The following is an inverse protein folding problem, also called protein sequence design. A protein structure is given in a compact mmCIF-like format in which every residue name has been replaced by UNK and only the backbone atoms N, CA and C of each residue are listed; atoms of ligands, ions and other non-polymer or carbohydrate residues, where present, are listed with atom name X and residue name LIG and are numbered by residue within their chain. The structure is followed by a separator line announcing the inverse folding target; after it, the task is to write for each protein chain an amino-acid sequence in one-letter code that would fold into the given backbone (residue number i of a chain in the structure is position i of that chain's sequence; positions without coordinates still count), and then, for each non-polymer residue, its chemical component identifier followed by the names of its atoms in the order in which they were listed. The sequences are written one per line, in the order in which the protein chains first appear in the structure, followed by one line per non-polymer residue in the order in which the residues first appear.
data_IF_968665139798
#
_entry.id   IF_968665139798
#
_cell.length_a   1.000
_cell.length_b   1.000
_cell.length_c   1.000
_cell.angle_alpha   90.00
_cell.angle_beta   90.00
_cell.angle_gamma   90.00
#
_symmetry.space_group_name_H-M   'P 1'
#
loop_
_entity.id
_entity.type
_entity.pdbx_description
1 polymer ?
#
# COMPACT_ATOMS: atom_id res chain seq x y z
N UNK A 1 19.40 -8.49 -4.80
CA UNK A 1 19.46 -9.73 -3.54
C UNK A 1 17.96 -10.36 -3.81
N UNK A 2 17.74 -11.56 -5.09
CA UNK A 2 16.37 -11.71 -5.04
C UNK A 2 15.53 -12.48 -3.31
N UNK A 3 14.39 -12.21 -3.25
CA UNK A 3 13.56 -12.21 -1.90
C UNK A 3 13.42 -13.88 -1.49
N UNK A 4 14.23 -14.70 -2.22
CA UNK A 4 14.34 -16.16 -1.93
C UNK A 4 14.50 -16.46 -0.04
N UNK A 5 14.79 -15.69 0.76
CA UNK A 5 15.51 -16.09 1.84
C UNK A 5 14.70 -15.74 3.15
N UNK A 6 13.31 -15.36 2.80
CA UNK A 6 12.26 -15.09 3.64
C UNK A 6 12.12 -15.79 4.55
N UNK A 7 12.24 -15.91 5.47
CA UNK A 7 11.57 -17.29 6.42
C UNK A 7 10.11 -16.88 6.96
N UNK A 8 9.35 -17.37 6.03
CA UNK A 8 7.57 -17.51 6.18
C UNK A 8 6.99 -17.49 7.54
N UNK A 9 7.72 -18.96 8.06
CA UNK A 9 7.32 -19.65 9.55
C UNK A 9 7.23 -19.08 10.49
N UNK A 10 8.36 -17.89 10.54
CA UNK A 10 8.08 -16.96 11.71
C UNK A 10 7.01 -15.41 11.70
N UNK A 11 6.62 -14.90 10.12
CA UNK A 11 6.06 -14.24 10.14
C UNK A 11 4.68 -14.37 10.98
N UNK A 12 4.17 -13.32 11.22
CA UNK A 12 2.92 -12.89 11.77
C UNK A 12 2.31 -12.34 10.85
N UNK A 13 1.01 -13.30 10.68
CA UNK A 13 0.01 -12.66 9.88
C UNK A 13 -1.55 -13.37 10.57
N UNK A 14 -2.66 -13.01 9.64
CA UNK A 14 -4.12 -13.25 9.83
C UNK A 14 -4.27 -14.89 9.43
N UNK A 15 -3.35 -15.19 8.67
CA UNK A 15 -3.33 -16.72 7.86
C UNK A 15 -2.65 -17.63 8.30
N UNK A 16 -2.17 -18.46 7.62
CA UNK A 16 -0.39 -19.24 7.92
C UNK A 16 0.44 -18.99 6.19
N UNK A 17 1.63 -17.84 7.28
CA UNK A 17 2.52 -16.99 6.48
C UNK A 17 2.89 -18.42 5.11
N UNK A 18 3.03 -19.09 5.77
CA UNK A 18 3.44 -20.14 4.31
C UNK A 18 2.98 -20.61 3.58
N UNK A 19 2.03 -19.89 3.17
CA UNK A 19 0.70 -20.14 2.31
C UNK A 19 1.11 -18.76 1.05
N UNK A 20 1.42 -17.68 1.54
CA UNK A 20 2.22 -16.18 0.82
C UNK A 20 2.96 -16.82 0.03
N UNK A 21 4.00 -17.60 0.10
CA UNK A 21 5.07 -17.36 -1.44
C UNK A 21 4.05 -17.98 -2.39
N UNK A 22 3.16 -19.20 -2.61
CA UNK A 22 2.56 -19.58 -3.43
C UNK A 22 1.21 -18.83 -4.08
N UNK A 23 0.48 -18.06 -3.22
CA UNK A 23 -0.35 -17.53 -3.46
C UNK A 23 0.66 -15.87 -4.68
N UNK A 24 1.15 -15.28 -4.06
CA UNK A 24 1.75 -14.82 -4.96
C UNK A 24 2.26 -14.86 -6.46
N UNK A 25 2.73 -16.50 -6.18
CA UNK A 25 3.46 -16.94 -7.77
C UNK A 25 2.04 -17.25 -8.13
N UNK A 26 1.05 -17.69 -8.00
CA UNK A 26 -0.38 -18.40 -8.36
C UNK A 26 -0.66 -16.75 -8.80
N UNK A 27 -1.00 -15.93 -8.46
CA UNK A 27 -1.14 -14.12 -8.62
C UNK A 27 -0.03 -13.75 -9.84
N UNK A 28 0.98 -14.00 -9.44
CA UNK A 28 1.44 -13.35 -10.39
C UNK A 28 1.65 -14.19 -11.97
N UNK A 29 1.25 -15.32 -11.79
CA UNK A 29 1.43 -16.42 -12.92
C UNK A 29 0.11 -16.46 -13.44
N UNK A 30 -1.45 -16.34 -13.03
CA UNK A 30 -2.36 -16.31 -13.55
C UNK A 30 -2.59 -16.26 -14.78
N UNK A 31 -3.34 -16.58 -15.48
CA UNK A 31 -3.36 -16.86 -17.31
C UNK A 31 -5.45 -16.03 -17.46
N UNK A 32 -6.16 -15.62 -16.14
CA UNK A 32 -6.92 -14.92 -16.04
C UNK A 32 -6.94 -14.15 -14.94
N UNK A 33 -8.31 -13.33 -15.04
CA UNK A 33 -8.74 -12.60 -14.04
C UNK A 33 -9.25 -12.84 -12.67
N UNK A 34 -9.72 -14.40 -12.97
CA UNK A 34 -10.33 -15.13 -11.63
C UNK A 34 -9.34 -15.54 -10.82
N UNK A 35 -8.49 -16.47 -11.36
CA UNK A 35 -7.35 -16.86 -11.33
C UNK A 35 -6.24 -16.13 -9.90
N UNK A 36 -5.92 -14.75 -10.73
CA UNK A 36 -5.64 -14.01 -10.25
C UNK A 36 -5.88 -13.22 -8.68
N UNK A 37 -7.30 -13.02 -9.47
CA UNK A 37 -8.20 -12.47 -7.63
C UNK A 37 -8.08 -13.64 -6.90
N UNK A 38 -8.52 -14.59 -7.25
CA UNK A 38 -8.78 -15.90 -6.17
C UNK A 38 -6.79 -15.72 -5.72
N UNK A 39 -6.11 -15.48 -6.20
CA UNK A 39 -5.24 -15.50 -5.37
C UNK A 39 -4.46 -14.21 -4.20
N UNK A 40 -5.40 -13.14 -4.96
CA UNK A 40 -5.23 -11.88 -4.67
C UNK A 40 -5.43 -11.98 -3.29
N UNK A 41 -6.95 -12.75 -3.12
CA UNK A 41 -8.26 -12.85 -1.74
C UNK A 41 -7.38 -13.32 -0.98
N UNK A 42 -6.14 -14.57 -1.37
CA UNK A 42 -5.44 -15.23 -0.62
C UNK A 42 -4.45 -14.52 0.34
N UNK A 43 -4.02 -13.41 -0.20
CA UNK A 43 -2.78 -12.58 0.04
C UNK A 43 -3.45 -11.83 1.04
N UNK A 44 -4.46 -10.82 0.39
CA UNK A 44 -5.08 -10.28 1.42
C UNK A 44 -5.97 -11.20 2.71
N UNK A 45 -6.35 -12.08 2.72
CA UNK A 45 -6.85 -12.83 3.98
C UNK A 45 -5.46 -13.19 5.23
N UNK A 46 -4.65 -12.99 4.60
CA UNK A 46 -2.88 -13.77 5.54
C UNK A 46 -2.27 -12.21 5.47
N UNK A 47 -1.60 -11.50 4.58
CA UNK A 47 -0.55 -10.59 4.95
C UNK A 47 -1.20 -9.16 5.23
N UNK A 48 -2.43 -8.68 4.86
CA UNK A 48 -3.21 -7.56 5.21
C UNK A 48 -4.78 -7.82 5.00
N UNK A 49 -5.87 -7.74 6.07
CA UNK A 49 -7.05 -7.46 5.51
C UNK A 49 -7.50 -5.94 6.03
N UNK A 50 -8.56 -5.41 5.04
CA UNK A 50 -8.95 -4.56 5.00
C UNK A 50 -7.84 -3.35 5.05
N UNK A 51 -6.66 -3.31 4.28
CA UNK A 51 -5.31 -2.34 5.09
C UNK A 51 -5.19 -2.63 6.94
N UNK A 52 -5.48 -3.63 7.24
CA UNK A 52 -5.18 -3.90 8.40
C UNK A 52 -3.70 -4.85 8.12
N UNK A 53 -2.21 -4.05 8.36
CA UNK A 53 -0.89 -5.12 8.08
C UNK A 53 -0.26 -5.52 9.36
N UNK A 54 -0.36 -7.27 8.89
CA UNK A 54 0.41 -7.56 9.91
C UNK A 54 1.94 -7.84 9.57
N UNK A 55 3.31 -8.43 10.40
CA UNK A 55 4.16 -8.52 10.19
C UNK A 55 4.53 -9.18 8.59
N UNK A 56 3.75 -9.89 7.85
CA UNK A 56 3.73 -10.63 6.73
C UNK A 56 3.96 -9.94 5.55
N UNK A 57 3.16 -8.70 5.86
CA UNK A 57 2.97 -7.37 4.43
C UNK A 57 4.30 -6.90 4.42
N UNK A 58 5.06 -6.59 4.64
CA UNK A 58 6.37 -6.07 4.27
C UNK A 58 7.14 -7.16 3.19
N UNK A 59 7.55 -8.62 3.76
CA UNK A 59 7.86 -9.22 2.75
C UNK A 59 6.97 -9.60 1.59
N UNK A 60 5.63 -9.82 1.92
CA UNK A 60 4.73 -9.59 0.31
C UNK A 60 4.79 -8.97 -0.60
N UNK A 61 4.87 -7.47 0.20
CA UNK A 61 5.65 -5.95 -1.01
C UNK A 61 6.41 -6.79 -1.01
N UNK A 62 7.38 -7.16 -0.78
CA UNK A 62 8.91 -6.63 -1.37
C UNK A 62 8.74 -7.78 -2.51
N UNK A 63 8.62 -9.24 -2.37
CA UNK A 63 7.93 -10.40 -3.25
C UNK A 63 7.38 -9.49 -4.42
N UNK A 64 6.44 -9.26 -3.94
CA UNK A 64 5.52 -8.64 -5.19
C UNK A 64 6.01 -7.73 -6.04
N UNK A 65 6.89 -6.95 -5.64
CA UNK A 65 7.66 -5.73 -6.06
C UNK A 65 8.51 -6.39 -6.95
N UNK A 66 9.26 -7.22 -6.74
CA UNK A 66 10.56 -8.44 -7.23
C UNK A 66 9.85 -8.52 -8.48
N UNK A 67 8.74 -9.45 -8.11
CA UNK A 67 8.47 -10.39 -9.47
C UNK A 67 7.32 -9.26 -10.49
N UNK A 68 7.28 -8.03 -10.33
CA UNK A 68 6.67 -6.72 -11.11
C UNK A 68 8.04 -6.67 -11.66
N UNK A 69 9.13 -6.53 -11.28
CA UNK A 69 10.11 -5.71 -11.76
C UNK A 69 11.41 -6.64 -12.43
N UNK A 70 10.34 -8.20 -12.23
CA UNK A 70 12.00 -9.25 -13.24
C UNK A 70 11.05 -9.52 -14.38
N UNK A 71 9.89 -8.91 -14.65
CA UNK A 71 9.03 -8.87 -16.27
C UNK A 71 8.50 -9.94 -16.57
N UNK A 72 8.38 -10.94 -15.75
CA UNK A 72 7.74 -12.40 -16.00
C UNK A 72 6.48 -12.55 -15.49
N UNK A 73 5.82 -11.48 -15.32
CA UNK A 73 4.62 -11.22 -14.73
C UNK A 73 3.26 -11.03 -15.77
N UNK A 74 2.42 -11.87 -15.80
CA UNK A 74 1.23 -11.75 -16.37
C UNK A 74 0.54 -10.36 -16.62
N UNK A 75 -0.50 -10.22 -17.67
CA UNK A 75 -1.62 -8.94 -17.06
C UNK A 75 -2.32 -9.13 -16.43
N UNK A 76 -2.88 -10.37 -15.72
CA UNK A 76 -3.38 -10.66 -15.23
C UNK A 76 -3.05 -10.13 -13.36
N UNK A 77 -2.05 -11.00 -13.39
CA UNK A 77 -1.07 -10.50 -12.13
C UNK A 77 -0.62 -9.24 -12.13
N UNK A 78 -0.32 -8.30 -13.08
CA UNK A 78 0.25 -7.25 -12.83
C UNK A 78 -0.93 -6.02 -12.07
N UNK A 79 -2.30 -6.70 -12.54
CA UNK A 79 -3.46 -5.57 -12.08
C UNK A 79 -3.79 -6.06 -10.81
N UNK A 80 -3.53 -7.49 -10.50
CA UNK A 80 -3.84 -7.47 -8.98
C UNK A 80 -2.56 -7.21 -8.10
N UNK A 81 -1.09 -7.49 -8.54
CA UNK A 81 -0.05 -7.48 -8.12
C UNK A 81 0.33 -5.53 -7.76
N UNK A 82 -0.69 -4.67 -8.72
CA UNK A 82 -0.81 -3.17 -8.16
C UNK A 82 -1.39 -3.17 -7.86
N UNK A 83 -2.85 -3.28 -7.41
CA UNK A 83 -3.53 -3.20 -6.54
C UNK A 83 -3.24 -3.50 -4.85
N UNK A 84 -3.04 -4.70 -4.70
CA UNK A 84 -2.16 -4.98 -3.79
C UNK A 84 -1.25 -4.19 -2.97
N UNK A 85 -0.27 -3.73 -4.05
CA UNK A 85 0.65 -2.30 -3.21
C UNK A 85 -0.04 -1.62 -3.44
N UNK A 86 -0.88 -1.10 -3.49
CA UNK A 86 -2.21 0.26 -3.50
C UNK A 86 -2.16 0.04 -2.22
N UNK A 87 -3.39 -1.20 -1.97
CA UNK A 87 -3.58 -1.46 -1.12
C UNK A 87 -2.72 -0.98 0.38
N UNK A 88 -1.54 -1.92 0.53
CA UNK A 88 -0.30 -1.89 1.40
C UNK A 88 -0.02 -0.34 1.76
N UNK A 89 0.20 0.37 0.60
CA UNK A 89 1.02 1.28 0.54
C UNK A 89 -0.07 2.28 1.31
N UNK A 90 -1.57 2.07 1.28
CA UNK A 90 -2.55 3.01 2.21
C UNK A 90 -2.58 2.13 3.51
N UNK A 91 -2.13 1.21 3.95
CA UNK A 91 -2.00 0.26 5.27
C UNK A 91 -2.10 1.29 5.76
N UNK A 92 -2.29 0.53 7.56
CA UNK A 92 -1.58 0.74 8.69
C UNK A 92 -1.44 -0.31 9.66
N UNK A 93 -1.26 -0.61 10.35
CA UNK A 93 -0.32 -1.51 11.58
C UNK A 93 -1.47 -2.34 12.26
N UNK A 94 -1.48 -3.63 12.06
CA UNK A 94 -2.75 -4.16 12.72
C UNK A 94 -3.02 -4.07 14.23
N UNK A 95 -4.29 -4.07 15.21
CA UNK A 95 -4.22 -4.19 16.23
C UNK A 95 -3.33 -4.82 17.13
N UNK A 96 -3.38 -5.69 16.37
CA UNK A 96 -2.54 -7.15 17.23
C UNK A 96 -0.80 -7.41 17.44
N UNK A 97 -0.61 -6.59 16.19
CA UNK A 97 0.97 -5.97 15.67
C UNK A 97 1.63 -4.70 16.66
N UNK A 98 0.35 -4.07 16.90
CA UNK A 98 0.38 -2.83 18.02
C UNK A 98 0.48 -2.93 19.63
N UNK A 99 -0.34 -4.01 19.67
CA UNK A 99 -0.35 -4.57 21.04
C UNK A 99 1.17 -5.28 21.34
N UNK A 100 1.71 -5.51 20.13
CA UNK A 100 3.23 -6.59 20.39
C UNK A 100 4.38 -4.97 20.19
N UNK A 101 4.15 -4.07 19.89
CA UNK A 101 4.49 -2.76 19.86
C UNK A 101 5.29 -2.35 18.84
N UNK A 102 4.79 -3.18 17.67
CA UNK A 102 5.34 -2.44 15.82
C UNK A 102 4.28 -1.82 15.06
N UNK A 103 4.16 -0.67 15.37
CA UNK A 103 3.47 0.44 15.05
C UNK A 103 4.32 1.06 13.21
N UNK A 104 5.27 0.26 12.97
CA UNK A 104 5.71 0.74 11.84
C UNK A 104 6.36 -0.28 11.00
N UNK A 105 5.01 -1.22 10.67
CA UNK A 105 4.84 -1.75 9.45
C UNK A 105 4.75 -1.28 8.45
N UNK A 106 3.62 0.01 8.20
CA UNK A 106 3.55 0.50 7.62
C UNK A 106 4.78 1.49 7.01
N UNK A 107 5.32 1.87 7.29
CA UNK A 107 6.91 3.17 7.22
C UNK A 107 7.42 1.93 6.37
N UNK A 108 7.74 0.16 6.95
CA UNK A 108 8.83 -0.30 6.10
C UNK A 108 8.00 -0.80 5.01
N UNK A 109 6.50 -1.13 4.82
CA UNK A 109 5.98 -1.57 3.68
C UNK A 109 6.33 -0.27 2.68
N UNK A 110 6.06 0.68 3.05
CA UNK A 110 5.67 1.69 1.77
C UNK A 110 7.28 2.20 1.59
N UNK A 111 8.07 2.12 2.29
CA UNK A 111 9.57 2.10 1.86
C UNK A 111 10.36 0.97 1.29
N UNK A 112 9.51 -0.27 1.31
CA UNK A 112 9.92 -1.07 0.16
C UNK A 112 9.46 -0.88 -1.27
N UNK A 113 8.18 -0.45 -1.17
CA UNK A 113 7.25 -0.24 -2.16
C UNK A 113 7.97 1.17 -3.16
N UNK A 114 8.43 2.25 -2.54
CA UNK A 114 9.02 3.48 -2.25
C UNK A 114 10.54 2.75 -3.45
N UNK A 115 11.19 2.07 -2.76
CA UNK A 115 12.39 1.55 -3.62
C UNK A 115 12.19 1.23 -4.77
N UNK A 116 11.17 0.21 -5.32
CA UNK A 116 10.47 -0.55 -6.17
C UNK A 116 9.89 0.70 -7.33
N UNK A 117 9.88 1.95 -7.26
CA UNK A 117 9.10 3.11 -8.20
C UNK A 117 9.62 3.48 -9.46
N UNK A 118 10.98 3.38 -8.87
CA UNK A 118 12.13 3.36 -11.16
C UNK A 118 11.68 2.55 -11.56
N UNK A 119 11.03 0.54 -11.08
CA UNK A 119 11.15 -0.35 -12.27
C UNK A 119 9.45 -0.31 -12.68
N UNK A 120 8.71 0.75 -11.29
CA UNK A 120 7.25 0.80 -11.77
C UNK A 120 7.17 1.62 -12.98
N UNK A 121 7.68 2.40 -13.31
CA UNK A 121 8.09 3.73 -14.13
C UNK A 121 8.00 3.24 -15.42
N UNK A 122 9.35 1.85 -15.25
CA UNK A 122 9.56 1.51 -16.21
C UNK A 122 8.29 0.28 -17.17
N UNK A 123 7.34 -0.13 -16.17
CA UNK A 123 6.24 -0.74 -16.58
C UNK A 123 5.51 -0.13 -17.21
N UNK A 124 5.31 1.08 -16.65
CA UNK A 124 4.06 2.41 -17.09
C UNK A 124 4.58 2.57 -18.58
N UNK A 125 6.46 2.42 -19.23
CA UNK A 125 6.56 3.12 -19.96
C UNK A 125 6.42 1.65 -21.08
N UNK A 126 6.01 0.57 -21.10
CA UNK A 126 5.63 -0.84 -21.99
C UNK A 126 4.24 -1.10 -21.79
N UNK A 127 3.81 -0.94 -20.78
CA UNK A 127 2.50 -1.50 -20.87
C UNK A 127 1.29 -0.46 -21.11
N UNK A 128 0.35 -0.76 -21.67
CA UNK A 128 -0.86 -0.19 -22.43
C UNK A 128 -2.38 -0.43 -21.24
N UNK A 129 -2.12 -1.51 -20.08
CA UNK A 129 -3.43 -2.10 -19.57
C UNK A 129 -3.76 -0.91 -18.70
N UNK A 130 -5.18 -0.43 -18.86
CA UNK A 130 -4.87 1.33 -17.82
C UNK A 130 -5.45 0.50 -16.36
N UNK A 131 -5.64 -1.02 -16.09
CA UNK A 131 -5.67 -1.17 -14.55
C UNK A 131 -4.19 -0.98 -13.89
N UNK A 132 -3.10 -1.91 -14.65
CA UNK A 132 -1.68 -1.32 -14.61
C UNK A 132 -1.61 -0.03 -14.17
N UNK A 133 -1.32 0.67 -15.10
CA UNK A 133 -1.40 2.19 -14.88
C UNK A 133 -1.87 3.07 -14.26
N UNK A 134 -3.13 2.82 -13.69
CA UNK A 134 -3.69 3.43 -12.55
C UNK A 134 -2.60 2.67 -11.41
N UNK A 135 -3.03 1.88 -11.24
CA UNK A 135 -1.77 1.07 -9.28
C UNK A 135 -0.56 1.90 -9.56
N UNK A 136 0.24 2.06 -10.78
CA UNK A 136 1.41 3.00 -10.47
C UNK A 136 1.21 3.94 -10.22
N UNK A 137 0.49 4.87 -11.10
CA UNK A 137 -0.41 6.07 -10.68
C UNK A 137 -0.46 6.65 -9.34
N UNK A 138 -1.11 5.62 -8.79
CA UNK A 138 -1.89 5.39 -7.38
C UNK A 138 -0.32 5.44 -6.48
N UNK A 139 0.16 4.83 -6.80
CA UNK A 139 1.66 4.61 -5.86
C UNK A 139 2.58 5.66 -6.40
N UNK A 140 2.47 6.39 -7.17
CA UNK A 140 3.22 7.48 -7.72
C UNK A 140 3.11 8.89 -6.86
N UNK A 141 1.33 9.13 -6.87
CA UNK A 141 0.99 10.22 -6.15
C UNK A 141 0.90 10.05 -4.40
N UNK A 142 0.81 9.03 -4.01
CA UNK A 142 1.12 8.63 -2.50
C UNK A 142 2.58 8.67 -2.06
N UNK A 143 3.36 8.06 -2.65
CA UNK A 143 4.58 7.91 -2.41
C UNK A 143 6.09 8.39 -2.53
N UNK A 144 6.00 8.55 -4.56
CA UNK A 144 6.81 9.53 -5.11
C UNK A 144 6.89 11.42 -4.34
N UNK A 145 8.29 11.52 -3.83
CA UNK A 145 8.65 12.63 -3.45
C UNK A 145 8.74 13.42 -4.41
N UNK A 146 9.67 12.78 -5.51
CA UNK A 146 10.39 13.90 -6.68
C UNK A 146 9.43 14.31 -7.93
N UNK A 147 9.53 15.37 -7.64
CA UNK A 147 7.87 16.61 -8.61
C UNK A 147 8.40 15.80 -10.08
N UNK A 148 9.26 15.76 -10.68
CA UNK A 148 10.04 15.81 -11.88
C UNK A 148 9.92 14.10 -12.18
N UNK A 149 9.61 13.59 -11.48
CA UNK A 149 9.54 11.96 -11.65
C UNK A 149 7.83 11.65 -11.87
N UNK A 150 7.61 12.45 -10.89
CA UNK A 150 5.45 12.67 -11.17
C UNK A 150 5.27 13.06 -12.65
N UNK A 151 6.25 14.46 -13.10
CA UNK A 151 5.93 15.25 -14.13
C UNK A 151 5.98 14.31 -15.04
N UNK A 152 7.34 13.04 -15.34
CA UNK A 152 7.36 12.40 -16.50
C UNK A 152 6.40 11.12 -16.33
N UNK A 153 5.63 10.41 -15.30
CA UNK A 153 4.66 9.58 -15.03
C UNK A 153 3.64 10.20 -16.25
N UNK A 154 3.23 11.98 -15.86
CA UNK A 154 2.08 12.08 -16.41
C UNK A 154 1.92 11.90 -17.57
N UNK A 155 3.04 12.54 -18.11
CA UNK A 155 3.54 13.08 -19.89
C UNK A 155 3.13 11.46 -20.16
N UNK A 156 3.96 10.14 -19.55
CA UNK A 156 4.01 8.76 -19.86
C UNK A 156 2.74 8.30 -20.62
N UNK A 157 1.83 8.62 -18.86
CA UNK A 157 0.34 8.15 -18.99
C UNK A 157 -0.97 9.02 -19.97
N UNK A 158 -0.54 10.14 -20.32
CA UNK A 158 -1.01 11.42 -21.17
C UNK A 158 -0.90 10.71 -22.68
N UNK A 159 0.33 10.16 -23.20
CA UNK A 159 0.34 9.79 -24.76
C UNK A 159 -0.86 9.24 -25.32
N UNK A 160 -1.59 8.41 -24.73
CA UNK A 160 -2.81 8.12 -24.95
C UNK A 160 -3.43 8.56 -23.71
N UNK A 161 -5.37 9.19 -23.96
CA UNK A 161 -6.16 9.44 -23.70
C UNK A 161 -6.42 8.27 -22.82
N UNK A 162 -7.00 8.21 -21.04
CA UNK A 162 -7.42 7.04 -20.66
C UNK A 162 -8.84 7.01 -20.97
N UNK A 163 -9.40 5.98 -20.94
CA UNK A 163 -10.42 5.49 -21.06
C UNK A 163 -11.93 4.90 -20.05
N UNK A 164 -10.96 4.52 -18.96
CA UNK A 164 -11.81 3.89 -17.95
C UNK A 164 -11.72 5.25 -16.88
N UNK A 165 -12.58 5.46 -15.77
CA UNK A 165 -13.28 6.13 -15.05
C UNK A 165 -12.05 6.33 -14.00
N UNK A 166 -11.29 4.89 -13.47
CA UNK A 166 -10.43 4.83 -12.19
C UNK A 166 -9.15 5.18 -12.85
N UNK A 167 -8.50 5.05 -13.67
CA UNK A 167 -7.59 5.67 -14.74
C UNK A 167 -7.11 7.20 -15.26
N UNK A 168 -8.77 7.64 -15.31
CA UNK A 168 -8.98 9.13 -15.28
C UNK A 168 -8.48 10.50 -14.14
N UNK A 169 -9.55 9.36 -12.39
CA UNK A 169 -9.30 9.74 -11.65
C UNK A 169 -8.16 10.12 -11.12
N UNK A 170 -7.11 8.85 -11.09
CA UNK A 170 -5.60 8.50 -11.09
C UNK A 170 -4.83 9.29 -11.54
N UNK A 171 -4.80 9.55 -12.87
CA UNK A 171 -4.04 11.29 -13.96
C UNK A 171 -4.54 12.40 -13.28
N UNK A 172 -5.65 12.36 -12.84
CA UNK A 172 -6.35 13.82 -13.07
C UNK A 172 -5.87 14.14 -10.99
N UNK A 173 -5.66 13.01 -9.71
CA UNK A 173 -4.99 13.27 -8.47
C UNK A 173 -3.57 13.38 -8.58
N UNK A 174 -3.11 13.20 -9.98
CA UNK A 174 -0.96 13.27 -10.31
C UNK A 174 -1.51 14.70 -10.70
N UNK A 175 -2.26 14.96 -11.45
CA UNK A 175 -1.84 16.37 -11.96
C UNK A 175 -2.00 17.67 -10.68
N UNK A 176 -3.02 17.07 -9.43
CA UNK A 176 -3.37 18.35 -9.26
C UNK A 176 -2.20 17.86 -7.91
N UNK A 177 -1.64 16.86 -7.60
CA UNK A 177 -0.51 16.99 -7.10
C UNK A 177 0.78 17.61 -7.51
N UNK A 178 0.84 17.93 -8.75
CA UNK A 178 1.99 18.50 -9.62
C UNK A 178 1.41 20.10 -9.36
N UNK A 179 -0.08 20.58 -9.43
CA UNK A 179 -0.39 21.93 -9.33
C UNK A 179 0.06 22.76 -7.91
N UNK A 180 0.82 21.85 -6.78
CA UNK A 180 1.79 23.29 -6.29
C UNK A 180 0.12 23.64 -5.05
N UNK A 181 -1.24 23.28 -4.88
CA UNK A 181 -1.90 24.14 -4.25
C UNK A 181 -2.26 22.75 -3.07
N UNK A 182 -1.45 21.85 -3.17
CA UNK A 182 -1.99 20.64 -1.92
C UNK A 182 -0.43 20.26 -1.90
N UNK A 183 0.69 20.68 -2.00
CA UNK A 183 2.08 19.95 -1.08
C UNK A 183 2.37 20.23 -0.14
N UNK A 184 1.58 19.94 0.78
CA UNK A 184 2.03 19.90 2.27
C UNK A 184 1.18 19.05 3.32
N UNK A 185 0.01 18.58 2.62
CA UNK A 185 -0.55 17.99 3.89
C UNK A 185 -0.47 16.56 4.06
N UNK A 186 0.32 15.43 3.27
CA UNK A 186 0.16 14.28 3.28
C UNK A 186 1.36 13.60 4.27
N UNK A 187 2.89 14.36 4.75
CA UNK A 187 3.43 13.95 5.52
C UNK A 187 3.61 14.29 6.70
N UNK A 188 2.77 15.44 7.05
CA UNK A 188 2.73 15.82 8.68
C UNK A 188 1.63 15.37 9.13
N UNK A 189 -0.14 15.53 8.69
CA UNK A 189 -0.76 15.13 9.28
C UNK A 189 -0.90 13.94 9.92
N UNK A 190 -0.35 13.07 9.57
CA UNK A 190 -0.42 11.27 10.23
C UNK A 190 0.58 11.21 11.68
N UNK A 191 1.78 12.43 11.57
CA UNK A 191 1.97 12.25 13.09
C UNK A 191 1.12 13.72 13.70
N UNK A 192 1.16 14.48 13.23
CA UNK A 192 -0.14 15.54 14.42
C UNK A 192 -1.05 14.83 14.60
N UNK A 193 -2.13 14.14 13.67
CA UNK A 193 -3.14 13.96 14.13
C UNK A 193 -3.02 12.24 15.58
N UNK A 194 -2.15 11.67 15.32
CA UNK A 194 -0.93 10.81 16.18
C UNK A 194 -1.47 10.93 17.58
N UNK A 195 -0.65 12.46 17.94
CA UNK A 195 -0.21 13.23 18.93
C UNK A 195 -1.72 13.71 19.44
N UNK A 196 -2.49 14.03 18.86
CA UNK A 196 -3.60 15.21 19.53
C UNK A 196 -4.82 14.05 19.97
N UNK A 197 -4.64 12.95 19.74
CA UNK A 197 -5.90 11.71 20.02
C UNK A 197 -4.84 10.63 21.34
N UNK A 198 -3.66 11.00 21.33
CA UNK A 198 -3.43 10.72 23.05
C UNK A 198 -3.18 11.23 23.78
N UNK A 199 -3.53 12.42 23.90
CA UNK A 199 -3.65 13.43 24.66
C UNK A 199 -4.44 14.09 24.83
N UNK A 200 -6.40 13.61 23.84
CA UNK A 200 -7.59 13.69 24.24
C UNK A 200 -7.88 12.59 25.41
N UNK A 201 -7.44 11.70 25.45
CA UNK A 201 -7.95 10.49 26.47
C UNK A 201 -8.11 10.51 28.15
N UNK A 202 -6.90 11.58 28.41
CA UNK A 202 -6.81 11.48 29.52
C UNK A 202 -7.18 12.74 30.53
N UNK A 203 -8.40 13.54 29.75
CA UNK A 203 -8.97 14.35 30.52
C UNK A 203 -10.61 14.50 30.22
N UNK A 204 -10.88 13.58 31.82
CA UNK A 204 -12.05 12.77 31.49
C UNK A 204 -12.53 11.83 33.01
N UNK A 205 -11.89 11.68 34.08
CA UNK A 205 -12.44 11.39 35.29
C UNK A 205 -12.04 12.25 36.32
N UNK A 206 -12.39 13.24 36.57
CA UNK A 206 -12.73 14.12 38.23
C UNK A 206 -13.87 15.10 38.21
N UNK A 207 -15.22 14.59 38.07
CA UNK A 207 -15.93 15.26 38.66
C UNK A 207 -17.29 14.69 39.46
N UNK A 208 -17.15 14.29 40.17
CA UNK A 208 -18.65 13.95 40.80
C UNK A 208 -18.16 12.86 42.24
N UNK A 209 -17.71 13.86 43.54
CA UNK A 209 -18.08 13.39 44.58
C UNK A 209 -17.82 14.41 45.84
N UNK A 210 -18.35 15.19 46.10
CA UNK A 210 -19.00 16.01 46.62
C UNK A 210 -20.68 16.31 47.37
N UNK A 211 -21.44 15.20 48.32
CA UNK A 211 -22.58 15.88 48.68
C UNK A 211 -22.87 14.98 49.95
N UNK A 212 -22.63 14.97 50.66
CA UNK A 212 -22.87 14.61 51.88
C UNK A 212 -21.94 15.36 53.65
N UNK A 213 -22.84 15.50 53.93
CA UNK A 213 -22.74 16.17 55.40
C UNK A 213 -23.09 17.48 56.11
N UNK A 214 -23.58 17.93 57.58
CA UNK A 214 -23.65 18.87 58.57
C UNK A 214 -24.18 20.22 58.07
N UNK A 215 -25.39 20.63 58.56
CA UNK A 215 -25.58 20.20 60.20
C UNK A 215 -27.25 20.45 60.23
#
# INVERSE_FOLDING_TARGET
MTGDSTDWSNLRALGDPCDLPSAIDEMMGAEDDDDADSAYWRIEGNAFFQRELYQAAEPTALVVSDRICDGCSTVHGLRCGFDLLVEIAHGFPAQSEQMLGDNTIDERCTKVICNHLPCFYRVAESCTDERVLQGVVDLSVRLEVDVARRRRLLETVSVRPPRSSFLISSVNDLRRSLSGKDCFLSAVSAHVRRKQMVAGAGAGEESSRTRTGGA
#
